data_IF_643516695434
#
_entry.id   IF_643516695434
#
_cell.length_a   1.000
_cell.length_b   1.000
_cell.length_c   1.000
_cell.angle_alpha   90.00
_cell.angle_beta   90.00
_cell.angle_gamma   90.00
#
_symmetry.space_group_name_H-M   'P 1'
#
loop_
_entity.id
_entity.type
_entity.pdbx_description
1 polymer ?
#
# COMPACT_ATOMS: atom_id res chain seq x y z
N UNK A 1 12.61 15.60 -7.51
CA UNK A 1 11.25 14.83 -7.33
C UNK A 1 10.13 15.23 -6.74
N UNK A 2 9.22 15.93 -7.17
CA UNK A 2 8.07 16.78 -6.43
C UNK A 2 7.67 16.38 -5.00
N UNK A 3 7.64 17.30 -3.69
CA UNK A 3 7.77 17.43 -2.88
C UNK A 3 6.64 16.35 -2.12
N UNK A 4 6.20 15.78 -1.65
CA UNK A 4 4.84 15.25 -1.25
C UNK A 4 5.01 15.69 0.28
N UNK A 5 5.87 14.50 1.08
CA UNK A 5 6.08 14.79 2.32
C UNK A 5 7.19 14.30 2.85
N UNK A 6 8.13 14.86 3.80
CA UNK A 6 9.28 14.35 4.05
C UNK A 6 9.65 12.82 4.30
N UNK A 7 8.91 12.03 4.90
CA UNK A 7 9.08 10.84 4.90
C UNK A 7 9.09 10.11 3.74
N UNK A 8 8.13 10.66 2.89
CA UNK A 8 7.93 9.85 1.22
C UNK A 8 9.78 10.26 0.80
N UNK A 9 9.67 11.56 0.53
CA UNK A 9 11.14 12.68 0.19
C UNK A 9 12.46 11.54 0.26
N UNK A 10 12.12 10.70 1.69
CA UNK A 10 13.29 10.39 2.06
C UNK A 10 13.19 8.83 1.56
N UNK A 11 12.27 8.07 1.73
CA UNK A 11 12.18 6.52 0.94
C UNK A 11 12.26 6.69 -0.52
N UNK A 12 12.04 7.37 -0.95
CA UNK A 12 12.14 7.46 -2.14
C UNK A 12 13.59 7.88 -2.86
N UNK A 13 14.23 8.55 -1.80
CA UNK A 13 15.48 8.90 -1.81
C UNK A 13 16.69 7.65 -1.95
N UNK A 14 16.09 7.11 -0.59
CA UNK A 14 16.87 5.99 -0.41
C UNK A 14 16.59 4.58 -1.55
N UNK A 15 15.34 4.99 -2.18
CA UNK A 15 15.23 3.80 -2.70
C UNK A 15 15.52 3.83 -4.28
N UNK A 16 15.80 4.91 -4.54
CA UNK A 16 16.52 5.46 -6.13
C UNK A 16 18.24 5.40 -5.95
N UNK A 17 18.55 5.39 -4.76
CA UNK A 17 19.80 5.30 -4.25
C UNK A 17 20.49 3.52 -4.19
N UNK A 18 19.47 2.92 -4.05
CA UNK A 18 19.64 1.49 -3.65
C UNK A 18 18.76 0.41 -4.45
N UNK A 19 18.04 1.25 -5.76
CA UNK A 19 17.16 0.56 -6.39
C UNK A 19 16.20 -0.68 -5.89
N UNK A 20 16.38 -0.08 -4.84
CA UNK A 20 15.16 -1.38 -3.31
C UNK A 20 13.90 -0.72 -3.85
N UNK A 21 12.34 -1.12 -3.79
CA UNK A 21 11.46 -0.15 -3.36
C UNK A 21 10.94 -0.06 -1.96
N UNK A 22 10.99 1.42 -1.48
CA UNK A 22 10.58 1.04 0.05
C UNK A 22 8.54 1.49 -0.19
N UNK A 23 8.17 1.08 0.90
CA UNK A 23 6.58 1.76 1.36
C UNK A 23 6.87 1.79 2.51
N UNK A 24 6.13 2.84 2.92
CA UNK A 24 5.77 3.62 4.20
C UNK A 24 4.11 3.08 5.15
N UNK A 25 4.30 2.23 6.09
CA UNK A 25 3.08 2.47 6.38
C UNK A 25 2.19 2.92 7.73
N UNK A 26 1.67 3.54 7.76
CA UNK A 26 1.22 3.90 8.68
C UNK A 26 0.41 2.92 10.22
N UNK A 27 0.55 2.15 10.68
CA UNK A 27 0.37 0.91 11.70
C UNK A 27 -0.51 1.42 12.68
N UNK A 28 -0.96 2.74 13.12
CA UNK A 28 -1.99 3.11 13.58
C UNK A 28 -3.40 2.94 13.10
N UNK A 29 -2.96 3.64 11.77
CA UNK A 29 -4.09 3.11 10.44
C UNK A 29 -4.59 1.85 10.37
N UNK A 30 -4.02 1.10 10.19
CA UNK A 30 -4.34 -0.41 9.95
C UNK A 30 -4.69 -1.46 10.92
N UNK A 31 -6.12 -2.09 10.94
CA UNK A 31 -6.75 -2.39 11.77
C UNK A 31 -6.29 -4.34 11.78
N UNK A 32 -5.31 -4.28 13.37
CA UNK A 32 -4.86 -5.66 13.55
C UNK A 32 -3.42 -5.62 12.30
N UNK A 33 -3.28 -7.15 12.04
CA UNK A 33 -2.04 -7.08 11.95
C UNK A 33 -1.96 -6.81 10.28
N UNK A 34 -0.87 -6.63 9.75
CA UNK A 34 -0.67 -6.32 8.12
C UNK A 34 0.16 -7.67 7.24
N UNK A 35 -0.75 -8.34 6.84
CA UNK A 35 -0.20 -9.62 6.20
C UNK A 35 0.57 -9.49 4.44
N UNK A 36 1.74 -9.76 4.13
CA UNK A 36 1.90 -10.24 2.61
C UNK A 36 1.24 -11.39 1.98
N UNK A 37 0.37 -11.29 1.38
CA UNK A 37 -0.13 -12.77 0.33
C UNK A 37 -0.74 -12.27 -0.32
N UNK A 38 -1.16 -14.06 -1.38
CA UNK A 38 -1.62 -13.48 -2.10
C UNK A 38 -3.01 -13.65 -1.98
N UNK A 39 -4.06 -12.59 -2.88
CA UNK A 39 -5.48 -11.96 -2.40
C UNK A 39 -6.33 -12.85 -3.27
N UNK A 40 -7.21 -13.24 -2.27
CA UNK A 40 -8.68 -14.15 -2.63
C UNK A 40 -9.40 -13.03 -3.25
N UNK A 41 -9.80 -12.21 -4.11
CA UNK A 41 -10.34 -11.21 -4.66
C UNK A 41 -11.74 -10.66 -4.27
N UNK A 42 -12.35 -10.88 -3.02
CA UNK A 42 -12.70 -10.11 -2.00
C UNK A 42 -12.17 -8.93 -1.17
N UNK A 43 -10.99 -8.87 -1.48
CA UNK A 43 -10.13 -7.64 -0.07
C UNK A 43 -10.62 -6.54 -0.99
N UNK A 44 -10.78 -5.18 -0.62
CA UNK A 44 -11.12 -4.01 -0.78
C UNK A 44 -9.81 -2.58 -1.07
N UNK A 45 -9.53 -2.26 -1.71
CA UNK A 45 -8.27 -1.48 -2.05
C UNK A 45 -8.83 -0.43 -2.67
N UNK A 46 -8.64 0.90 -1.50
CA UNK A 46 -9.25 2.08 -2.13
C UNK A 46 -7.78 2.86 -2.72
N UNK A 47 -8.53 3.30 -3.77
CA UNK A 47 -7.82 4.12 -4.67
C UNK A 47 -7.36 5.25 -3.92
N UNK A 48 -6.21 5.84 -4.28
CA UNK A 48 -5.98 7.93 -4.35
C UNK A 48 -6.96 8.92 -4.80
N UNK A 49 -7.85 8.04 -5.54
CA UNK A 49 -8.84 8.73 -6.53
C UNK A 49 -9.94 8.41 -5.42
N UNK A 50 -10.68 7.82 -4.62
CA UNK A 50 -11.46 7.17 -3.70
C UNK A 50 -12.32 6.44 -4.12
N UNK A 51 -11.83 5.86 -5.35
CA UNK A 51 -12.28 4.84 -5.92
C UNK A 51 -12.20 3.30 -5.12
N UNK A 52 -12.74 2.12 -5.05
CA UNK A 52 -12.72 1.12 -4.52
C UNK A 52 -12.57 -0.22 -5.66
N UNK A 53 -11.73 -0.60 -5.52
CA UNK A 53 -10.96 -1.99 -6.19
C UNK A 53 -11.16 -3.03 -5.76
N UNK A 54 -11.18 -3.71 -6.37
CA UNK A 54 -10.70 -5.24 -5.86
C UNK A 54 -9.55 -6.07 -6.42
N UNK A 55 -8.74 -6.08 -5.49
CA UNK A 55 -7.25 -7.27 -6.26
C UNK A 55 -7.62 -8.25 -7.08
N UNK A 56 -6.99 -8.67 -7.70
CA UNK A 56 -7.39 -9.94 -8.99
C UNK A 56 -6.84 -11.54 -7.55
N UNK A 57 -7.59 -12.20 -7.68
CA UNK A 57 -6.96 -13.41 -7.05
C UNK A 57 -5.89 -14.12 -7.30
N UNK A 58 -4.91 -14.16 -6.12
CA UNK A 58 -3.60 -14.47 -6.64
C UNK A 58 -2.17 -13.44 -6.64
N UNK A 59 -2.91 -12.15 -6.86
CA UNK A 59 -2.29 -10.73 -6.90
C UNK A 59 -1.50 -10.70 -5.53
N UNK A 60 -0.47 -10.34 -5.60
CA UNK A 60 0.51 -10.05 -3.75
C UNK A 60 -0.01 -8.95 -3.43
N UNK A 61 -0.50 -8.77 -2.09
CA UNK A 61 -1.40 -7.72 -1.67
C UNK A 61 -0.81 -7.46 -0.09
N UNK A 62 -0.70 -6.27 0.21
CA UNK A 62 -0.40 -6.25 1.61
C UNK A 62 -1.60 -6.17 2.55
N UNK A 63 -2.27 -6.98 3.33
CA UNK A 63 -3.50 -7.14 3.31
C UNK A 63 -3.59 -6.94 5.03
N UNK A 64 -5.00 -5.71 5.45
CA UNK A 64 -4.92 -6.11 6.84
C UNK A 64 -5.84 -7.59 7.41
N UNK A 65 -6.58 -7.26 8.73
CA UNK A 65 -7.19 -8.17 9.82
C UNK A 65 -8.86 -7.89 8.73
N UNK A 66 -9.07 -7.08 8.68
CA UNK A 66 -10.82 -6.90 8.16
C UNK A 66 -10.83 -6.79 6.48
N UNK A 67 -9.83 -7.48 5.56
CA UNK A 67 -10.02 -7.76 4.27
C UNK A 67 -9.88 -6.39 3.53
N UNK A 68 -8.79 -5.50 4.16
CA UNK A 68 -8.69 -4.30 3.26
C UNK A 68 -7.32 -4.38 2.65
N UNK A 69 -6.83 -4.42 1.64
CA UNK A 69 -5.69 -4.38 0.92
C UNK A 69 -4.78 -2.45 0.83
N UNK A 70 -3.61 -2.75 1.32
CA UNK A 70 -3.43 -1.39 1.87
C UNK A 70 -2.41 -1.32 0.69
N UNK A 71 -1.80 -1.99 0.33
CA UNK A 71 -1.01 -2.23 -1.20
C UNK A 71 -1.09 -3.05 -2.23
N UNK A 72 -0.79 -3.00 -3.64
CA UNK A 72 -1.09 -4.31 -4.36
C UNK A 72 0.24 -4.12 -5.27
N UNK A 73 0.72 -5.63 -5.94
CA UNK A 73 1.46 -5.68 -6.52
C UNK A 73 3.10 -5.47 -6.26
N UNK A 74 3.14 -4.80 -4.77
CA UNK A 74 4.78 -4.38 -4.48
C UNK A 74 4.98 -3.26 -4.98
N UNK A 75 4.48 -2.71 -6.19
CA UNK A 75 4.85 -2.10 -6.77
C UNK A 75 4.06 -0.64 -7.51
N UNK A 76 2.63 -0.55 -7.10
CA UNK A 76 1.54 0.39 -6.77
C UNK A 76 2.00 1.28 -6.13
N UNK A 77 1.27 2.59 -6.65
CA UNK A 77 1.13 3.62 -5.81
C UNK A 77 0.12 3.83 -4.24
N UNK A 78 0.57 3.43 -3.13
CA UNK A 78 0.31 3.27 -2.14
C UNK A 78 -1.19 3.64 -1.89
N UNK A 79 -2.06 3.44 -1.01
CA UNK A 79 -3.84 3.88 -1.08
C UNK A 79 -3.31 4.83 0.07
N UNK A 80 -4.42 6.31 -0.53
CA UNK A 80 -4.84 7.34 0.73
C UNK A 80 -6.09 6.29 1.63
N UNK A 81 -5.92 6.59 2.64
CA UNK A 81 -7.05 6.36 3.59
C UNK A 81 -7.74 7.53 4.40
N UNK A 82 -8.99 7.99 3.93
CA UNK A 82 -9.58 8.86 4.82
C UNK A 82 -9.65 9.62 5.81
N UNK A 83 -9.56 10.82 6.06
CA UNK A 83 -9.46 10.51 8.08
C UNK A 83 -10.82 9.96 8.62
#
# INVERSE_FOLDING_TARGET
MPRIHPVVDLCDAVSLATAVPIAVFDLDRIDGDLQVRPATGDERYQTFGGDTEHPEPGEIVFAGAEGNAHARRWTNRQTGCPP
#
